data_IF_735217048297
#
_entry.id   IF_735217048297
#
_cell.length_a   1.000
_cell.length_b   1.000
_cell.length_c   1.000
_cell.angle_alpha   90.00
_cell.angle_beta   90.00
_cell.angle_gamma   90.00
#
_symmetry.space_group_name_H-M   'P 1'
#
loop_
_entity.id
_entity.type
_entity.pdbx_description
1 polymer ?
#
# COMPACT_ATOMS: atom_id res chain seq x y z
N UNK A 1 17.61 4.67 13.58
CA UNK A 1 16.30 4.09 13.12
C UNK A 1 16.71 3.40 12.06
N UNK A 2 14.99 2.65 12.07
CA UNK A 2 14.93 1.30 11.14
C UNK A 2 15.30 1.76 9.94
N UNK A 3 16.24 0.31 9.43
CA UNK A 3 17.18 0.75 8.03
C UNK A 3 15.96 0.74 7.02
N UNK A 4 14.93 0.32 7.09
CA UNK A 4 13.78 0.95 6.33
C UNK A 4 13.46 2.34 5.63
N UNK A 5 13.44 3.15 6.77
CA UNK A 5 13.59 4.59 6.83
C UNK A 5 14.56 4.98 5.88
N UNK A 6 15.75 4.59 6.36
CA UNK A 6 16.98 5.24 5.89
C UNK A 6 17.04 4.86 3.98
N UNK A 7 16.47 4.19 4.02
CA UNK A 7 16.40 3.25 2.39
C UNK A 7 15.50 4.13 1.58
N UNK A 8 14.08 4.41 2.47
CA UNK A 8 13.06 5.07 1.46
C UNK A 8 13.43 6.84 1.38
N UNK A 9 14.40 7.47 2.79
CA UNK A 9 14.56 8.81 2.40
C UNK A 9 16.13 8.31 1.11
N UNK A 10 16.47 7.93 1.23
CA UNK A 10 18.04 7.83 0.10
C UNK A 10 17.20 7.28 -1.48
N UNK A 11 15.96 7.50 -1.22
CA UNK A 11 15.41 6.38 -2.78
C UNK A 11 15.39 7.79 -3.86
N UNK A 12 16.14 7.29 -5.03
CA UNK A 12 16.51 8.35 -5.91
C UNK A 12 15.71 8.34 -6.73
N UNK A 13 14.14 8.49 -6.85
CA UNK A 13 13.33 8.16 -8.18
C UNK A 13 12.56 9.48 -7.71
N UNK A 14 11.21 9.37 -8.65
CA UNK A 14 10.23 10.87 -8.73
C UNK A 14 10.14 11.17 -7.44
N UNK A 15 10.35 12.47 -6.48
CA UNK A 15 10.11 12.74 -4.97
C UNK A 15 8.33 12.29 -4.54
N UNK A 16 7.62 12.48 -5.57
CA UNK A 16 6.70 11.86 -5.43
C UNK A 16 6.01 10.65 -4.27
N UNK A 17 6.78 9.78 -5.38
CA UNK A 17 6.87 8.31 -4.82
C UNK A 17 7.72 7.91 -3.88
N UNK A 18 8.55 8.74 -3.04
CA UNK A 18 9.37 8.79 -1.90
C UNK A 18 8.19 9.27 -1.27
N UNK A 19 7.55 10.19 -0.83
CA UNK A 19 6.44 10.63 -0.19
C UNK A 19 5.35 9.56 0.06
N UNK A 20 5.16 8.86 -0.59
CA UNK A 20 4.59 7.72 -0.69
C UNK A 20 5.18 5.85 -0.12
N UNK A 21 6.28 5.94 -0.46
CA UNK A 21 7.33 5.10 0.38
C UNK A 21 7.12 5.65 1.58
N UNK A 22 7.85 6.89 2.45
CA UNK A 22 7.08 7.45 3.75
C UNK A 22 6.23 7.47 4.19
N UNK A 23 5.16 7.48 3.75
CA UNK A 23 4.08 7.30 4.49
C UNK A 23 3.60 5.44 4.62
N UNK A 24 3.88 4.90 3.80
CA UNK A 24 3.65 3.49 3.92
C UNK A 24 4.80 2.74 5.25
N UNK A 25 6.01 3.43 5.11
CA UNK A 25 6.89 2.52 6.32
C UNK A 25 6.55 3.02 7.49
N UNK A 26 5.66 3.96 7.85
CA UNK A 26 4.85 4.02 8.75
C UNK A 26 3.89 4.39 9.27
N UNK A 27 3.05 3.48 8.27
CA UNK A 27 1.36 2.94 8.36
C UNK A 27 0.78 4.06 8.44
N UNK A 28 0.81 5.04 7.69
CA UNK A 28 0.36 6.87 7.77
C UNK A 28 -0.78 6.91 6.89
N UNK A 29 -1.08 5.67 5.94
CA UNK A 29 -1.88 5.58 4.94
C UNK A 29 -3.04 5.74 5.78
N UNK A 30 -4.37 6.41 4.96
CA UNK A 30 -5.78 6.34 5.60
C UNK A 30 -6.48 5.45 4.53
N UNK A 31 -6.12 3.78 5.18
CA UNK A 31 -6.89 3.18 4.20
C UNK A 31 -8.36 2.65 4.87
N UNK A 32 -9.45 2.35 4.50
CA UNK A 32 -10.63 2.00 5.38
C UNK A 32 -10.39 1.35 6.60
N UNK A 33 -9.29 0.30 6.30
CA UNK A 33 -8.98 -0.48 8.07
C UNK A 33 -8.91 0.50 8.80
N UNK A 34 -8.09 1.73 8.84
CA UNK A 34 -7.73 2.57 9.47
C UNK A 34 -9.03 3.94 9.79
N UNK A 35 -9.43 4.12 8.59
CA UNK A 35 -10.76 4.97 8.73
C UNK A 35 -11.64 3.88 10.10
N UNK A 36 -12.07 3.38 9.45
CA UNK A 36 -12.90 1.85 10.27
C UNK A 36 -12.28 1.92 12.05
N UNK A 37 -10.99 1.82 11.97
CA UNK A 37 -10.60 1.90 13.07
C UNK A 37 -10.63 3.11 14.05
N UNK A 38 -10.23 4.37 13.34
CA UNK A 38 -10.91 5.69 13.77
C UNK A 38 -12.57 6.28 14.11
N UNK A 39 -13.16 5.26 14.02
CA UNK A 39 -14.96 5.33 13.54
C UNK A 39 -15.12 6.64 12.62
N UNK A 40 -14.25 6.51 11.73
CA UNK A 40 -14.28 8.08 10.41
C UNK A 40 -15.75 6.61 9.28
N UNK A 41 -15.68 5.79 9.50
CA UNK A 41 -15.99 4.74 8.64
C UNK A 41 -16.67 3.52 9.36
N UNK A 42 -17.83 2.70 8.39
CA UNK A 42 -18.60 1.91 9.70
C UNK A 42 -18.01 0.74 8.50
N UNK A 43 -17.67 0.77 6.96
CA UNK A 43 -17.12 0.33 5.83
C UNK A 43 -15.64 -0.06 5.56
N UNK A 44 -15.12 -1.37 6.05
CA UNK A 44 -13.51 -1.17 6.08
C UNK A 44 -13.04 -1.86 4.58
N UNK A 45 -14.00 -2.46 3.88
CA UNK A 45 -14.08 -3.38 2.55
C UNK A 45 -13.16 -2.52 1.49
N UNK A 46 -12.15 -3.14 1.18
CA UNK A 46 -11.27 -2.58 -0.22
C UNK A 46 -12.06 -2.35 -1.04
N UNK A 47 -12.26 -1.30 -1.63
CA UNK A 47 -13.26 -0.58 -2.77
C UNK A 47 -12.73 -1.56 -4.51
N UNK A 48 -11.49 -1.99 -4.19
CA UNK A 48 -11.25 -2.88 -5.73
C UNK A 48 -11.90 -4.02 -5.45
N UNK A 49 -10.96 -4.97 -5.00
CA UNK A 49 -11.73 -6.29 -4.85
C UNK A 49 -13.31 -6.63 -3.86
N UNK A 50 -13.51 -5.88 -3.31
CA UNK A 50 -15.13 -5.68 -2.14
C UNK A 50 -15.20 -6.59 -1.49
N UNK A 51 -14.04 -7.31 -1.49
CA UNK A 51 -13.95 -9.05 -0.23
C UNK A 51 -12.73 -8.83 1.37
N UNK A 52 -12.27 -7.95 1.06
CA UNK A 52 -11.41 -8.09 2.76
C UNK A 52 -11.14 -6.49 2.74
N UNK A 53 -10.79 -6.43 3.94
CA UNK A 53 -10.30 -5.00 4.63
C UNK A 53 -9.69 -4.95 3.88
N UNK A 54 -9.17 -2.95 3.46
CA UNK A 54 -8.39 -2.50 2.94
C UNK A 54 -7.22 -1.88 4.33
N UNK A 55 -6.32 -2.84 4.11
CA UNK A 55 -4.92 -2.42 4.60
C UNK A 55 -4.20 -1.73 3.54
N UNK A 56 -3.03 -1.80 4.08
CA UNK A 56 -1.90 -1.22 3.05
C UNK A 56 -1.29 -2.03 2.16
N UNK A 57 -0.80 -3.22 3.33
CA UNK A 57 -0.86 -4.78 2.19
C UNK A 57 -1.73 -5.34 1.21
N UNK A 58 -2.67 -4.85 1.92
CA UNK A 58 -3.88 -5.60 0.79
C UNK A 58 -4.09 -4.87 -0.52
N UNK A 59 -4.05 -3.64 -0.68
CA UNK A 59 -4.11 -2.40 -1.50
C UNK A 59 -2.66 -2.48 -2.14
N UNK A 60 -1.71 -2.93 -1.77
CA UNK A 60 -0.47 -2.75 -2.51
C UNK A 60 -0.09 -4.27 -3.17
N UNK A 61 -0.46 -5.37 -2.62
CA UNK A 61 0.29 -6.59 -2.85
C UNK A 61 -1.19 -7.91 -2.48
N UNK A 62 -1.69 -7.85 -1.44
CA UNK A 62 -2.60 -9.16 -1.72
C UNK A 62 -3.84 -8.36 -2.02
N UNK A 63 -4.30 -7.74 -2.52
CA UNK A 63 -5.91 -7.21 -3.55
C UNK A 63 -5.47 -7.95 -5.11
N UNK A 64 -6.43 -8.96 -5.46
CA UNK A 64 -7.01 -9.33 -6.61
C UNK A 64 -6.35 -8.76 -7.74
N UNK A 65 -6.68 -7.37 -7.75
CA UNK A 65 -6.91 -6.60 -8.55
C UNK A 65 -5.02 -5.56 -8.69
N UNK A 66 -4.86 -5.59 -7.54
CA UNK A 66 -3.04 -5.69 -7.34
C UNK A 66 -2.41 -6.62 -7.82
N UNK A 67 -2.41 -7.89 -7.62
CA UNK A 67 -2.10 -9.00 -8.21
C UNK A 67 -2.48 -9.09 -9.61
N UNK A 68 -2.72 -9.04 -10.36
CA UNK A 68 -3.60 -8.62 -11.56
C UNK A 68 -2.97 -7.65 -12.13
N UNK A 69 -2.60 -6.80 -11.94
CA UNK A 69 -1.53 -5.30 -12.07
C UNK A 69 -0.32 -5.92 -12.16
N UNK A 70 0.30 -6.43 -10.75
CA UNK A 70 1.41 -6.78 -10.75
C UNK A 70 1.87 -7.73 -11.70
N UNK A 71 1.21 -9.25 -12.05
CA UNK A 71 1.40 -9.78 -13.20
C UNK A 71 1.81 -9.42 -14.59
N UNK A 72 1.05 -8.21 -14.75
CA UNK A 72 1.32 -8.14 -16.50
C UNK A 72 3.13 -6.90 -16.69
N UNK A 73 3.58 -6.76 -15.48
CA UNK A 73 5.06 -6.20 -15.46
C UNK A 73 6.01 -7.25 -14.73
N UNK A 74 6.14 -8.57 -14.26
CA UNK A 74 6.57 -9.16 -13.62
C UNK A 74 6.84 -10.08 -14.79
N UNK A 75 7.70 -10.03 -15.79
CA UNK A 75 8.06 -10.79 -16.42
C UNK A 75 8.55 -11.96 -16.05
N UNK A 76 7.90 -13.59 -16.25
CA UNK A 76 9.21 -14.49 -15.53
C UNK A 76 10.69 -14.51 -16.40
N UNK A 77 11.34 -13.61 -15.80
CA UNK A 77 12.93 -13.59 -16.71
C UNK A 77 13.10 -15.52 -16.77
N UNK A 78 13.38 -15.80 -17.94
CA UNK A 78 13.80 -17.42 -17.97
C UNK A 78 15.23 -17.29 -17.84
#
# INVERSE_FOLDING_TARGET
VSPLFDQVWHWRGPTRIRAILWKLAHGSLLTNAVKAHRQMTTDDTCPRCQSYPETILHMLRDCEDAQNYWNQFITEDN
#
